data_IF_084480066621
#
_entry.id   IF_084480066621
#
_cell.length_a   1.000
_cell.length_b   1.000
_cell.length_c   1.000
_cell.angle_alpha   90.00
_cell.angle_beta   90.00
_cell.angle_gamma   90.00
#
_symmetry.space_group_name_H-M   'P 1'
#
loop_
_entity.id
_entity.type
_entity.pdbx_description
1 polymer ?
#
# COMPACT_ATOMS: atom_id res chain seq x y z
N UNK A 1 66.80 -26.07 48.88
CA UNK A 1 65.21 -25.75 48.14
C UNK A 1 64.55 -24.61 48.93
N UNK A 2 64.18 -23.63 48.43
CA UNK A 2 63.05 -22.57 49.15
C UNK A 2 62.06 -22.82 48.25
N UNK A 3 60.91 -23.14 49.10
CA UNK A 3 59.68 -23.49 48.89
C UNK A 3 58.92 -22.18 48.68
N UNK A 4 58.35 -22.19 47.48
CA UNK A 4 57.58 -20.87 47.06
C UNK A 4 55.88 -21.08 47.30
N UNK A 5 55.89 -19.96 48.39
CA UNK A 5 54.22 -19.92 48.89
C UNK A 5 53.85 -19.14 47.70
N UNK A 6 52.37 -20.24 47.01
CA UNK A 6 51.54 -19.46 46.05
C UNK A 6 50.68 -18.95 47.07
N UNK A 7 50.45 -17.59 46.53
CA UNK A 7 49.02 -16.75 47.58
C UNK A 7 48.08 -16.98 47.04
N UNK A 8 47.04 -18.00 47.90
CA UNK A 8 45.56 -17.94 47.31
C UNK A 8 44.69 -16.64 47.09
N UNK A 9 44.15 -16.86 46.15
CA UNK A 9 42.81 -15.84 46.23
C UNK A 9 41.95 -15.32 47.10
N UNK A 10 42.25 -14.34 47.49
CA UNK A 10 40.85 -13.64 48.56
C UNK A 10 39.62 -13.49 48.21
N UNK A 11 38.90 -14.09 48.65
CA UNK A 11 36.96 -13.57 48.46
C UNK A 11 36.87 -11.92 47.62
N UNK A 12 37.44 -11.25 48.82
CA UNK A 12 37.08 -9.47 47.81
C UNK A 12 37.75 -9.80 46.57
N UNK A 13 38.92 -10.36 46.40
CA UNK A 13 39.61 -10.45 44.60
C UNK A 13 38.90 -11.02 43.83
N UNK A 14 37.99 -12.03 44.65
CA UNK A 14 37.08 -12.72 43.77
C UNK A 14 35.80 -11.80 43.01
N UNK A 15 35.60 -11.05 44.05
CA UNK A 15 34.41 -10.24 44.09
C UNK A 15 34.61 -9.25 42.99
N UNK A 16 35.64 -8.37 43.01
CA UNK A 16 36.39 -7.53 42.21
C UNK A 16 36.75 -8.12 40.90
N UNK A 17 37.03 -9.54 40.65
CA UNK A 17 37.00 -9.70 39.02
C UNK A 17 35.62 -10.06 38.39
N UNK A 18 34.37 -10.39 39.32
CA UNK A 18 32.86 -10.79 38.86
C UNK A 18 32.50 -9.57 39.03
N UNK A 19 32.91 -8.17 39.75
CA UNK A 19 31.99 -7.32 39.24
C UNK A 19 32.75 -6.42 38.27
N UNK A 20 33.71 -6.96 37.81
CA UNK A 20 34.78 -5.87 36.96
C UNK A 20 34.69 -6.88 35.60
N UNK A 21 34.10 -8.10 35.54
CA UNK A 21 33.48 -8.46 34.15
C UNK A 21 32.49 -8.58 33.64
N UNK A 22 31.43 -8.29 34.58
CA UNK A 22 30.00 -8.30 34.79
C UNK A 22 29.70 -6.99 33.71
N UNK A 23 30.98 -5.79 34.72
CA UNK A 23 30.60 -4.21 33.81
C UNK A 23 31.15 -4.40 32.18
N UNK A 24 32.47 -5.42 32.31
CA UNK A 24 32.90 -5.74 30.88
C UNK A 24 31.72 -6.33 29.91
N UNK A 25 31.35 -6.97 30.67
CA UNK A 25 30.40 -7.84 29.73
C UNK A 25 28.71 -6.69 29.42
N UNK A 26 28.95 -6.02 30.36
CA UNK A 26 27.20 -4.82 29.88
C UNK A 26 28.07 -4.05 28.84
N UNK A 27 29.35 -3.79 29.18
CA UNK A 27 29.32 -2.14 27.94
C UNK A 27 29.77 -3.06 26.59
N UNK A 28 30.08 -4.11 26.83
CA UNK A 28 30.74 -5.42 24.88
C UNK A 28 29.42 -5.50 24.98
N UNK A 29 28.04 -5.25 25.28
CA UNK A 29 26.72 -5.73 24.69
C UNK A 29 25.61 -4.74 24.62
N UNK A 30 26.22 -3.55 25.18
CA UNK A 30 25.70 -2.05 24.75
C UNK A 30 25.30 -1.92 23.01
N UNK A 31 26.59 -1.87 22.39
CA UNK A 31 26.70 -1.57 20.47
C UNK A 31 25.36 -2.45 20.18
N UNK A 32 25.39 -3.74 20.71
CA UNK A 32 24.42 -5.01 19.91
C UNK A 32 23.01 -4.59 20.47
N UNK A 33 22.37 -4.21 21.53
CA UNK A 33 21.45 -4.07 22.21
C UNK A 33 20.80 -2.65 21.47
N UNK A 34 21.77 -1.42 20.99
CA UNK A 34 21.67 -0.31 20.38
C UNK A 34 21.47 -0.67 19.17
N UNK A 35 21.89 -2.17 18.20
CA UNK A 35 21.60 -2.26 17.18
C UNK A 35 20.56 -2.67 16.69
N UNK A 36 20.01 -3.27 17.40
CA UNK A 36 19.03 -4.20 17.43
C UNK A 36 17.28 -3.61 17.60
N UNK A 37 17.34 -2.43 18.53
CA UNK A 37 16.76 -1.54 19.07
C UNK A 37 16.54 -0.07 17.87
N UNK A 38 17.92 -0.11 17.03
CA UNK A 38 18.05 0.71 15.81
C UNK A 38 17.11 0.02 14.77
N UNK A 39 17.69 -1.30 14.63
CA UNK A 39 17.00 -1.65 13.55
C UNK A 39 15.48 -2.29 13.47
N UNK A 40 15.04 -1.98 14.81
CA UNK A 40 13.55 -2.19 14.95
C UNK A 40 12.49 -1.35 14.53
N UNK A 41 13.37 0.08 15.14
CA UNK A 41 12.85 1.09 14.89
C UNK A 41 13.13 1.73 13.71
N UNK A 42 14.18 1.20 12.66
CA UNK A 42 14.38 1.79 11.17
C UNK A 42 12.80 0.42 10.70
N UNK A 43 13.03 -0.90 10.98
CA UNK A 43 11.50 -1.52 10.26
C UNK A 43 10.36 -0.96 10.57
N UNK A 44 10.18 -0.07 12.03
CA UNK A 44 9.12 0.16 11.99
C UNK A 44 8.75 1.41 11.32
N UNK A 45 10.11 2.38 10.75
CA UNK A 45 9.98 3.48 10.05
C UNK A 45 9.53 2.94 8.70
N UNK A 46 10.18 1.87 8.43
CA UNK A 46 10.84 1.42 7.32
C UNK A 46 10.06 -0.16 6.55
N UNK A 47 9.21 0.27 7.54
CA UNK A 47 7.96 -1.52 6.44
C UNK A 47 7.35 -0.54 5.57
N UNK A 48 7.18 -1.56 4.29
CA UNK A 48 6.76 -0.72 2.54
C UNK A 48 5.50 0.19 3.12
N UNK A 49 4.81 -0.39 4.78
CA UNK A 49 3.80 0.06 4.42
C UNK A 49 3.05 1.50 5.28
N UNK A 50 4.92 2.17 5.37
CA UNK A 50 4.87 3.43 6.20
C UNK A 50 5.64 4.37 5.26
N UNK A 51 5.74 3.82 4.42
CA UNK A 51 6.63 4.93 2.99
C UNK A 51 5.72 5.57 2.17
N UNK A 52 5.20 6.73 2.36
CA UNK A 52 4.46 7.42 1.50
C UNK A 52 4.59 7.46 -0.35
N UNK A 53 6.24 7.61 -0.12
CA UNK A 53 6.97 7.52 -1.72
C UNK A 53 6.74 5.94 -2.21
N UNK A 54 7.04 5.39 -1.77
CA UNK A 54 6.99 3.61 -1.83
C UNK A 54 5.52 3.52 -2.20
N UNK A 55 4.10 3.78 -1.81
CA UNK A 55 2.93 3.72 -1.87
C UNK A 55 2.35 4.04 -3.22
N UNK A 56 3.14 5.53 -3.72
CA UNK A 56 2.66 6.30 -4.59
C UNK A 56 3.32 5.59 -5.66
N UNK A 57 4.72 4.71 -5.46
CA UNK A 57 5.49 4.35 -6.91
C UNK A 57 4.92 3.03 -6.95
N UNK A 58 4.16 2.64 -6.09
CA UNK A 58 3.18 1.24 -6.36
C UNK A 58 2.30 1.94 -6.93
N UNK A 59 1.30 2.62 -6.79
CA UNK A 59 -0.14 2.96 -7.31
C UNK A 59 0.62 3.36 -8.98
N UNK A 60 1.16 4.34 -9.18
CA UNK A 60 1.87 4.62 -10.62
C UNK A 60 2.71 3.64 -11.28
N UNK A 61 3.50 2.36 -10.65
CA UNK A 61 3.85 1.27 -11.57
C UNK A 61 2.45 0.53 -11.77
N UNK A 62 1.46 0.50 -11.02
CA UNK A 62 0.33 -0.31 -11.25
C UNK A 62 -0.73 0.56 -12.68
N UNK A 63 -0.47 1.53 -12.69
CA UNK A 63 -1.18 2.54 -13.94
C UNK A 63 -0.41 2.90 -15.03
N UNK A 64 1.32 2.40 -14.94
CA UNK A 64 2.14 1.82 -16.06
C UNK A 64 1.89 1.11 -17.13
N UNK A 65 0.86 -0.01 -16.38
CA UNK A 65 0.34 -1.51 -16.65
C UNK A 65 -0.91 -1.50 -16.86
N UNK A 66 -1.83 -0.65 -17.40
CA UNK A 66 -2.75 -0.42 -17.59
C UNK A 66 -3.09 -0.83 -18.76
N UNK A 67 -3.63 -1.82 -19.93
CA UNK A 67 -3.65 -2.45 -20.58
C UNK A 67 -5.69 -1.97 -21.36
N UNK A 68 -4.62 -1.30 -22.54
CA UNK A 68 -5.90 -0.71 -23.47
C UNK A 68 -7.08 -1.44 -23.58
N UNK A 69 -8.57 -1.09 -23.66
CA UNK A 69 -10.22 -2.03 -23.93
C UNK A 69 -10.82 -1.14 -24.76
N UNK A 70 -11.01 -1.31 -25.74
CA UNK A 70 -11.88 -1.15 -26.92
C UNK A 70 -13.40 -1.17 -26.20
N UNK A 71 -13.50 -2.07 -25.58
CA UNK A 71 -15.20 -2.29 -24.99
C UNK A 71 -15.26 -1.55 -24.01
N UNK A 72 -14.77 -1.28 -22.99
CA UNK A 72 -14.90 -0.87 -21.44
C UNK A 72 -13.55 0.33 -21.36
N UNK A 73 -14.33 1.43 -20.16
CA UNK A 73 -13.06 2.28 -19.84
C UNK A 73 -11.97 1.46 -19.06
N UNK A 74 -10.85 1.82 -19.01
CA UNK A 74 -9.62 1.13 -18.15
C UNK A 74 -9.24 2.00 -17.28
N UNK A 75 -9.86 2.82 -16.69
CA UNK A 75 -9.51 3.64 -15.75
C UNK A 75 -10.99 4.78 -15.48
N UNK A 76 -11.01 4.81 -14.13
CA UNK A 76 -11.81 5.70 -13.62
C UNK A 76 -11.12 5.90 -12.48
N UNK A 77 -11.80 7.04 -11.87
CA UNK A 77 -11.58 8.15 -10.13
C UNK A 77 -13.28 8.17 -9.78
N UNK A 78 -13.48 7.60 -8.59
CA UNK A 78 -14.64 8.33 -7.86
C UNK A 78 -14.18 8.89 -6.66
N UNK A 79 -14.83 10.24 -7.40
CA UNK A 79 -14.41 10.85 -5.83
C UNK A 79 -15.84 10.82 -4.56
N UNK A 80 -15.05 10.47 -3.69
CA UNK A 80 -16.02 10.61 -2.61
C UNK A 80 -15.48 11.13 -0.99
N UNK A 81 -16.38 11.89 -0.86
CA UNK A 81 -16.30 13.01 0.06
C UNK A 81 -17.71 12.75 1.28
N UNK A 82 -17.22 12.43 2.34
CA UNK A 82 -17.89 11.83 3.50
C UNK A 82 -17.49 12.83 4.79
N UNK A 83 -18.74 12.00 5.96
CA UNK A 83 -18.55 12.78 7.01
C UNK A 83 -17.74 12.69 7.56
N UNK A 84 -16.38 11.83 7.47
CA UNK A 84 -15.48 11.62 8.59
C UNK A 84 -14.23 11.62 7.65
N UNK A 85 -13.96 11.21 6.73
CA UNK A 85 -13.08 11.59 5.19
C UNK A 85 -13.38 12.40 4.24
N UNK A 86 -12.80 13.94 3.92
CA UNK A 86 -12.91 14.52 2.91
C UNK A 86 -12.41 14.66 1.53
N UNK A 87 -11.69 13.01 1.52
CA UNK A 87 -9.99 12.32 0.92
C UNK A 87 -10.51 10.84 0.82
N UNK A 88 -11.81 10.54 -0.16
CA UNK A 88 -11.37 8.98 -0.10
C UNK A 88 -11.61 8.83 -1.64
N UNK A 89 -10.98 9.15 -2.32
CA UNK A 89 -11.52 9.23 -4.19
C UNK A 89 -10.53 7.71 -4.56
N UNK A 90 -11.44 7.02 -4.83
CA UNK A 90 -11.07 5.74 -5.30
C UNK A 90 -10.84 5.63 -6.81
N UNK A 91 -9.29 4.83 -6.86
CA UNK A 91 -8.73 5.02 -8.19
C UNK A 91 -8.80 3.09 -8.70
N UNK A 92 -10.13 2.92 -10.09
CA UNK A 92 -10.45 1.92 -10.29
C UNK A 92 -9.86 1.65 -11.91
N UNK A 93 -9.10 0.71 -11.77
CA UNK A 93 -8.20 0.20 -13.27
C UNK A 93 -7.94 -1.10 -13.66
N UNK A 94 -8.25 -0.93 -14.72
CA UNK A 94 -8.24 -2.57 -15.58
C UNK A 94 -6.68 -2.58 -15.77
N UNK A 95 -5.55 -3.37 -15.11
CA UNK A 95 -4.42 -3.68 -15.51
C UNK A 95 -3.53 -5.09 -15.28
N UNK A 96 -2.60 -5.10 -16.02
CA UNK A 96 -1.99 -6.38 -16.29
C UNK A 96 -0.78 -5.95 -15.14
N UNK A 97 -0.78 -5.22 -14.45
CA UNK A 97 -0.23 -5.27 -13.10
C UNK A 97 0.18 -6.60 -12.10
N UNK A 98 -0.77 -7.33 -12.10
CA UNK A 98 -1.00 -8.41 -11.07
C UNK A 98 -0.59 -9.78 -11.60
N UNK A 99 -0.45 -9.81 -12.80
CA UNK A 99 0.85 -10.38 -13.60
C UNK A 99 2.54 -10.78 -12.84
N UNK A 100 2.50 -9.50 -12.46
CA UNK A 100 3.83 -9.61 -12.25
C UNK A 100 3.67 -10.18 -10.22
N UNK A 101 2.66 -10.67 -10.09
CA UNK A 101 2.14 -11.28 -8.54
C UNK A 101 1.76 -12.66 -8.33
N UNK A 102 1.93 -12.85 -9.43
CA UNK A 102 1.69 -14.46 -9.99
C UNK A 102 -0.27 -14.76 -9.86
N UNK A 103 -0.78 -13.45 -10.28
CA UNK A 103 -2.39 -13.56 -10.55
C UNK A 103 -2.75 -13.06 -11.95
N UNK A 104 -4.02 -13.49 -12.64
CA UNK A 104 -4.49 -13.14 -14.06
C UNK A 104 -4.50 -11.42 -13.82
N UNK A 105 -4.95 -11.46 -15.34
CA UNK A 105 -5.21 -9.70 -15.20
C UNK A 105 -6.56 -9.40 -14.99
N UNK A 106 -6.37 -8.37 -13.94
CA UNK A 106 -7.96 -8.03 -13.44
C UNK A 106 -7.97 -6.36 -13.30
N UNK A 107 -9.20 -6.45 -12.22
CA UNK A 107 -9.34 -5.32 -11.97
C UNK A 107 -8.10 -4.30 -10.29
N UNK A 108 -7.41 -3.11 -10.22
CA UNK A 108 -6.79 -3.13 -9.23
C UNK A 108 -7.74 -1.82 -9.13
N UNK A 109 -7.87 -1.83 -7.35
CA UNK A 109 -8.35 -0.80 -6.86
C UNK A 109 -8.04 -0.33 -5.57
N UNK A 110 -7.40 1.10 -5.50
CA UNK A 110 -7.06 1.61 -4.39
C UNK A 110 -8.38 2.60 -3.54
N UNK A 111 -8.30 2.91 -2.42
CA UNK A 111 -9.01 3.22 -1.07
C UNK A 111 -8.34 3.37 -0.20
N UNK A 112 -9.08 4.50 0.92
CA UNK A 112 -8.81 4.33 2.39
C UNK A 112 -9.77 3.69 3.07
N UNK A 113 -9.25 2.89 3.54
CA UNK A 113 -9.84 2.04 4.88
C UNK A 113 -9.86 3.07 6.22
N UNK A 114 -10.84 3.64 6.46
CA UNK A 114 -11.21 4.38 7.76
C UNK A 114 -11.27 3.11 9.12
N UNK A 115 -10.71 3.60 9.87
CA UNK A 115 -11.10 3.11 11.25
C UNK A 115 -12.42 2.91 11.91
N UNK A 116 -13.47 1.79 11.66
CA UNK A 116 -14.63 1.88 11.76
C UNK A 116 -15.37 0.72 13.05
N UNK A 117 -16.37 0.90 13.58
CA UNK A 117 -16.61 0.37 15.12
C UNK A 117 -16.73 -0.88 15.02
N UNK A 118 -16.94 -1.19 13.00
CA UNK A 118 -17.20 -2.87 13.05
C UNK A 118 -15.73 -3.18 12.00
N UNK A 119 -15.05 -2.38 11.74
CA UNK A 119 -14.06 -3.04 11.26
C UNK A 119 -12.66 -2.84 11.66
N UNK A 120 -12.31 -4.23 11.87
CA UNK A 120 -11.19 -4.85 12.87
C UNK A 120 -9.86 -4.39 12.17
N UNK A 121 -9.66 -3.81 10.42
CA UNK A 121 -9.19 -3.93 9.59
C UNK A 121 -7.76 -2.52 9.96
N UNK A 122 -6.61 -2.28 9.80
CA UNK A 122 -5.88 -1.90 10.10
C UNK A 122 -6.03 -0.03 9.41
N UNK A 123 -6.22 1.26 9.80
CA UNK A 123 -6.63 1.92 9.33
C UNK A 123 -5.85 2.70 8.31
N UNK A 124 -5.80 2.56 6.86
CA UNK A 124 -5.06 3.20 5.92
C UNK A 124 -5.44 3.14 4.45
N UNK A 125 -4.13 3.12 3.36
CA UNK A 125 -4.78 3.15 1.82
C UNK A 125 -4.46 1.90 1.76
N UNK A 126 -4.96 0.88 0.93
CA UNK A 126 -5.13 -0.14 0.49
C UNK A 126 -5.16 -0.57 -0.71
N UNK A 127 -4.83 -1.91 -1.53
CA UNK A 127 -4.92 -1.94 -2.81
C UNK A 127 -5.35 -3.94 -2.91
N UNK A 128 -6.61 -3.12 -3.86
CA UNK A 128 -7.32 -4.97 -3.77
C UNK A 128 -6.91 -5.02 -5.67
N UNK A 129 -6.72 -6.67 -5.84
CA UNK A 129 -6.70 -7.36 -7.19
C UNK A 129 -8.03 -8.17 -7.11
N UNK A 130 -8.59 -7.54 -8.13
CA UNK A 130 -10.12 -8.40 -8.60
C UNK A 130 -9.45 -9.35 -9.58
N UNK A 131 -9.18 -10.15 -10.38
CA UNK A 131 -8.90 -11.36 -11.11
C UNK A 131 -9.61 -12.01 -11.56
N UNK A 132 -11.10 -12.04 -11.28
CA UNK A 132 -11.95 -12.59 -11.75
C UNK A 132 -12.95 -12.07 -12.10
N UNK A 133 -12.97 -10.58 -12.63
CA UNK A 133 -13.76 -9.89 -13.42
C UNK A 133 -13.96 -9.82 -14.58
N UNK A 134 -15.26 -10.78 -15.17
CA UNK A 134 -15.04 -10.87 -16.48
C UNK A 134 -14.58 -9.37 -17.87
N UNK A 135 -13.91 -9.83 -18.64
CA UNK A 135 -13.15 -8.49 -19.63
C UNK A 135 -14.85 -8.16 -20.42
N UNK A 136 -15.24 -8.55 -20.01
CA UNK A 136 -16.79 -8.82 -21.28
C UNK A 136 -16.47 -9.95 -22.46
N UNK A 137 -16.53 -10.90 -22.30
CA UNK A 137 -16.91 -11.92 -23.36
C UNK A 137 -17.28 -13.37 -22.56
N UNK A 138 -18.28 -13.38 -22.03
CA UNK A 138 -18.72 -14.78 -21.67
C UNK A 138 -20.37 -14.52 -21.15
N UNK A 139 -20.78 -14.13 -22.45
CA UNK A 139 -22.23 -14.53 -22.74
C UNK A 139 -22.41 -15.43 -23.85
N UNK A 140 -21.50 -16.74 -23.67
CA UNK A 140 -22.67 -17.37 -25.00
C UNK A 140 -23.73 -18.68 -23.88
N UNK A 141 -24.50 -17.86 -24.80
CA UNK A 141 -26.20 -18.68 -24.68
C UNK A 141 -26.38 -19.19 -23.46
N UNK A 142 -26.96 -17.76 -22.64
CA UNK A 142 -28.61 -19.31 -21.93
C UNK A 142 -29.66 -18.29 -22.83
N UNK A 143 -30.29 -19.34 -22.49
CA UNK A 143 -31.38 -19.43 -23.26
C UNK A 143 -33.05 -19.16 -22.78
N UNK A 144 -32.51 -18.09 -21.68
CA UNK A 144 -33.73 -18.15 -21.02
C UNK A 144 -34.12 -16.36 -21.18
N UNK A 145 -35.58 -16.17 -21.58
CA UNK A 145 -35.86 -14.61 -21.75
C UNK A 145 -36.03 -13.72 -20.84
N UNK A 146 -35.05 -13.85 -19.39
CA UNK A 146 -35.06 -12.99 -18.27
C UNK A 146 -33.80 -12.00 -19.26
N UNK A 147 -35.06 -10.59 -18.89
CA UNK A 147 -33.94 -9.60 -19.95
C UNK A 147 -32.75 -9.09 -19.24
N UNK A 148 -31.83 -9.28 -20.06
CA UNK A 148 -30.74 -9.20 -20.23
C UNK A 148 -29.80 -7.59 -19.19
N UNK A 149 -30.35 -7.57 -18.16
CA UNK A 149 -29.22 -6.62 -17.83
C UNK A 149 -28.19 -6.18 -18.60
N UNK A 150 -27.74 -5.09 -19.00
CA UNK A 150 -26.64 -4.57 -19.63
C UNK A 150 -25.16 -5.52 -19.16
N UNK A 151 -24.60 -6.00 -19.79
CA UNK A 151 -23.51 -6.64 -18.75
C UNK A 151 -22.87 -5.40 -17.79
N UNK A 152 -22.61 -5.99 -16.58
CA UNK A 152 -21.90 -4.68 -15.98
C UNK A 152 -20.25 -4.73 -16.15
N UNK A 153 -19.64 -3.59 -16.75
CA UNK A 153 -18.57 -2.65 -16.96
C UNK A 153 -17.55 -3.41 -15.73
N UNK A 154 -16.14 -4.06 -16.17
CA UNK A 154 -15.49 -3.94 -15.50
C UNK A 154 -14.98 -3.25 -14.22
N UNK A 155 -15.69 -2.10 -14.77
CA UNK A 155 -15.11 -0.48 -14.08
C UNK A 155 -16.25 -0.68 -13.06
N UNK A 156 -17.71 -1.05 -12.84
CA UNK A 156 -18.42 -0.40 -12.66
C UNK A 156 -18.56 -1.49 -10.73
N UNK A 157 -17.35 -2.08 -10.65
CA UNK A 157 -17.22 -2.61 -9.73
C UNK A 157 -17.68 -1.92 -7.97
N UNK A 158 -18.43 -2.57 -7.35
CA UNK A 158 -18.88 -1.65 -5.86
C UNK A 158 -18.25 -1.84 -4.92
N UNK A 159 -17.25 -0.62 -4.94
CA UNK A 159 -15.83 -0.22 -3.97
C UNK A 159 -16.36 -0.07 -2.68
N UNK A 160 -17.20 0.38 -2.19
CA UNK A 160 -17.90 0.65 -0.71
C UNK A 160 -18.28 -0.87 0.11
N UNK A 161 -18.51 -1.92 -0.81
CA UNK A 161 -18.10 -3.16 -0.32
C UNK A 161 -17.38 -4.39 -0.25
N UNK A 162 -16.26 -3.19 -0.52
CA UNK A 162 -14.88 -4.15 -0.59
C UNK A 162 -14.11 -4.60 0.76
N UNK A 163 -14.48 -6.05 1.07
CA UNK A 163 -13.57 -6.56 2.45
C UNK A 163 -12.04 -6.17 2.39
N UNK A 164 -11.29 -5.47 3.20
CA UNK A 164 -10.14 -4.80 3.50
C UNK A 164 -8.91 -5.79 3.87
N UNK A 165 -9.72 -7.51 4.44
CA UNK A 165 -9.15 -8.59 4.36
C UNK A 165 -8.25 -9.22 3.57
N UNK A 166 -9.13 -9.13 2.51
CA UNK A 166 -8.80 -9.53 0.91
C UNK A 166 -7.45 -8.50 0.03
N UNK A 167 -7.28 -7.38 0.75
CA UNK A 167 -6.83 -6.34 0.18
C UNK A 167 -5.17 -6.55 1.01
N UNK A 168 -4.35 -5.92 0.03
CA UNK A 168 -3.07 -5.64 0.63
C UNK A 168 -2.83 -4.00 1.35
N UNK A 169 -2.44 -4.27 2.27
CA UNK A 169 -2.30 -2.69 3.43
C UNK A 169 -1.01 -2.09 2.40
N UNK A 170 -1.29 -0.77 1.63
CA UNK A 170 -0.48 -0.04 1.05
C UNK A 170 0.33 0.78 2.20
N UNK A 171 -0.33 1.42 2.68
CA UNK A 171 -0.05 2.62 4.00
C UNK A 171 -0.59 2.78 4.68
N UNK A 172 0.01 2.23 6.08
CA UNK A 172 -0.65 2.29 7.47
C UNK A 172 -1.14 4.16 7.55
N UNK A 173 -1.96 4.04 8.64
CA UNK A 173 -2.30 5.63 9.29
C UNK A 173 -2.82 6.57 7.49
N UNK A 174 -2.30 6.37 6.78
CA UNK A 174 -2.66 7.19 5.49
C UNK A 174 -4.43 7.79 6.36
N UNK A 175 -4.89 8.85 5.94
CA UNK A 175 -5.83 9.61 6.31
C UNK A 175 -7.05 9.71 5.43
N UNK A 176 -6.27 9.66 4.15
CA UNK A 176 -6.98 10.23 2.75
C UNK A 176 -5.66 10.34 1.89
N UNK A 177 -7.03 10.13 0.40
CA UNK A 177 -5.90 10.15 -0.82
C UNK A 177 -7.16 10.81 -1.38
N UNK A 178 -6.30 11.81 -2.46
CA UNK A 178 -7.29 12.14 -3.88
C UNK A 178 -6.39 11.58 -4.98
N UNK A 179 -7.07 12.09 -6.60
CA UNK A 179 -6.68 11.56 -7.63
C UNK A 179 -6.99 13.03 -8.48
N UNK A 180 -6.50 13.34 -9.40
CA UNK A 180 -6.96 14.48 -10.28
C UNK A 180 -6.21 14.23 -11.53
N UNK A 181 -6.63 14.24 -12.73
CA UNK A 181 -6.58 14.03 -14.19
C UNK A 181 -6.82 15.24 -14.95
N UNK A 182 -5.94 15.60 -15.69
CA UNK A 182 -5.97 16.93 -16.32
C UNK A 182 -6.45 16.77 -17.51
N UNK A 183 -7.43 18.01 -17.38
CA UNK A 183 -8.30 17.66 -18.48
C UNK A 183 -9.37 18.96 -19.22
N UNK A 184 -8.79 19.72 -20.17
CA UNK A 184 -9.17 20.96 -20.51
C UNK A 184 -8.51 21.82 -19.77
N UNK A 185 -7.51 21.75 -19.59
CA UNK A 185 -6.86 22.92 -18.67
C UNK A 185 -7.16 22.98 -17.43
N UNK A 186 -8.06 21.90 -17.43
CA UNK A 186 -8.24 22.07 -15.64
C UNK A 186 -8.20 20.69 -14.82
N UNK A 187 -7.77 20.37 -13.43
CA UNK A 187 -7.88 19.52 -12.98
C UNK A 187 -8.81 19.04 -12.41
N UNK A 188 -9.27 17.63 -12.48
CA UNK A 188 -10.57 16.88 -12.79
C UNK A 188 -10.46 16.05 -11.70
N UNK A 189 -11.41 15.69 -10.52
CA UNK A 189 -11.57 14.79 -9.39
C UNK A 189 -12.42 13.43 -9.90
N UNK A 190 -13.01 13.30 -11.04
CA UNK A 190 -13.76 12.61 -11.25
C UNK A 190 -13.42 12.13 -13.05
N UNK A 191 -13.14 10.88 -12.93
CA UNK A 191 -12.74 10.40 -14.52
C UNK A 191 -13.49 9.39 -14.83
N UNK A 192 -14.26 8.97 -16.12
CA UNK A 192 -14.36 7.69 -16.80
C UNK A 192 -13.58 7.44 -18.07
N UNK A 193 -13.08 6.61 -18.21
CA UNK A 193 -12.63 6.71 -19.65
C UNK A 193 -11.08 5.63 -19.70
N UNK A 194 -10.17 5.94 -20.93
CA UNK A 194 -9.08 5.52 -21.31
C UNK A 194 -7.77 5.83 -20.51
N UNK A 195 -6.83 5.31 -20.50
CA UNK A 195 -5.69 5.73 -19.28
C UNK A 195 -5.40 7.51 -19.29
N UNK A 196 -5.20 8.59 -18.57
CA UNK A 196 -5.02 9.91 -18.64
C UNK A 196 -3.97 10.39 -19.15
N UNK A 197 -4.03 11.40 -19.69
CA UNK A 197 -1.95 11.87 -20.11
C UNK A 197 -1.61 11.99 -18.91
N UNK A 198 -2.18 12.77 -17.93
CA UNK A 198 -1.36 13.49 -16.64
C UNK A 198 -2.73 13.19 -15.26
N UNK A 199 -1.83 12.04 -14.27
CA UNK A 199 -2.45 12.21 -13.11
C UNK A 199 -1.66 12.81 -12.45
N UNK A 200 -2.13 13.84 -11.42
CA UNK A 200 -2.14 13.97 -9.76
C UNK A 200 -2.59 13.16 -9.12
N UNK A 201 -1.68 12.53 -8.00
CA UNK A 201 -2.09 12.11 -6.27
C UNK A 201 -1.92 12.98 -5.14
N UNK A 202 -2.34 13.05 -4.62
CA UNK A 202 -2.55 13.79 -3.21
C UNK A 202 -2.83 12.28 -2.26
N UNK A 203 -1.82 11.58 -1.37
CA UNK A 203 -1.69 10.83 -0.27
C UNK A 203 -1.95 12.00 0.97
N UNK A 204 -2.72 11.60 1.76
CA UNK A 204 -2.86 12.81 3.44
C UNK A 204 -2.67 11.88 4.35
N UNK A 205 -1.48 12.52 5.31
CA UNK A 205 -1.24 11.20 6.76
C UNK A 205 -1.17 12.91 7.70
N UNK A 206 -1.00 11.92 9.09
CA UNK A 206 -0.86 12.65 9.90
C UNK A 206 0.29 14.00 9.94
N UNK A 207 1.69 13.49 9.40
CA UNK A 207 2.88 14.05 9.05
C UNK A 207 2.47 15.07 8.16
N UNK A 208 1.37 15.05 6.62
CA UNK A 208 1.22 16.03 5.79
C UNK A 208 1.03 15.57 4.67
N UNK A 209 0.75 15.92 3.91
CA UNK A 209 0.68 15.63 2.20
C UNK A 209 1.85 15.51 1.39
N UNK A 210 1.53 14.46 1.07
CA UNK A 210 2.42 13.96 -0.03
C UNK A 210 1.56 14.47 -1.41
N UNK A 211 2.55 15.20 -2.94
CA UNK A 211 1.81 15.08 -3.84
C UNK A 211 3.21 14.28 -4.95
N UNK A 212 2.32 13.86 -5.78
CA UNK A 212 3.00 13.32 -6.71
C UNK A 212 2.43 13.57 -8.46
N UNK A 213 2.90 13.65 -9.04
CA UNK A 213 2.39 14.02 -10.77
C UNK A 213 3.39 13.37 -11.58
N UNK A 214 2.40 12.31 -12.76
CA UNK A 214 3.42 11.77 -13.54
C UNK A 214 2.60 12.38 -14.71
N UNK A 215 3.12 12.29 -15.99
CA UNK A 215 2.92 12.28 -17.17
C UNK A 215 3.01 10.31 -18.20
N UNK A 216 1.68 9.91 -18.70
CA UNK A 216 1.68 8.46 -18.88
C UNK A 216 1.99 8.87 -20.71
N UNK A 217 3.08 8.50 -21.32
CA UNK A 217 2.97 8.79 -23.08
C UNK A 217 1.79 7.97 -23.53
N UNK A 218 1.99 6.80 -22.98
CA UNK A 218 1.21 5.62 -23.56
C UNK A 218 -0.64 5.34 -23.66
N UNK A 219 -0.80 6.76 -22.94
CA UNK A 219 -2.48 7.43 -23.09
C UNK A 219 -2.73 7.52 -24.30
N UNK A 220 -3.91 6.75 -24.55
CA UNK A 220 -4.10 6.52 -26.35
C UNK A 220 -4.88 7.43 -26.31
N UNK A 221 -4.76 8.33 -27.67
CA UNK A 221 -5.48 9.40 -27.55
C UNK A 221 -6.85 9.02 -28.15
N UNK A 222 -7.34 10.21 -27.65
CA UNK A 222 -9.04 10.41 -27.27
C UNK A 222 -9.75 10.00 -29.04
#
# INVERSE_FOLDING_TARGET
MRRGVSPGFTLIEIMLVVGLVGIIAAAALAPLVFTIRSLEEAQRRWGSSHNTAAAVDRIYSDIRRVIPNPSFSTFKIIHKSGFSTEADDRLVMWSAAPKYEGKNVGVVVYKIVTKGVLNNAKPGLYRWVLANVPSKSTVSGDISGRSASEPESPMDVNTDELDPKVAKLMLADAVGVKFYVWQGNKWAQEYDGKLPNLLKTEIITKEGTYSHTERFPNAAEK
#
